data_IF_568172378911
#
_entry.id   IF_568172378911
#
_cell.length_a   1.000
_cell.length_b   1.000
_cell.length_c   1.000
_cell.angle_alpha   90.00
_cell.angle_beta   90.00
_cell.angle_gamma   90.00
#
_symmetry.space_group_name_H-M   'P 1'
#
loop_
_entity.id
_entity.type
_entity.pdbx_description
1 polymer ?
#
# COMPACT_ATOMS: atom_id res chain seq x y z
N UNK A 1 -2.13 15.45 -19.51
CA UNK A 1 -1.44 14.91 -18.53
C UNK A 1 -1.67 14.53 -17.06
N UNK A 2 -3.25 14.73 -16.85
CA UNK A 2 -4.21 14.66 -15.43
C UNK A 2 -4.61 13.19 -15.02
N UNK A 3 -4.53 12.19 -15.93
CA UNK A 3 -5.55 11.26 -15.79
C UNK A 3 -4.95 10.37 -15.08
N UNK A 4 -3.39 10.06 -14.99
CA UNK A 4 -2.69 9.00 -14.63
C UNK A 4 -3.17 9.10 -13.15
N UNK A 5 -3.43 10.35 -12.59
CA UNK A 5 -3.20 10.36 -11.14
C UNK A 5 -4.48 10.07 -10.38
N UNK A 6 -5.31 9.93 -11.09
CA UNK A 6 -6.85 9.81 -10.58
C UNK A 6 -7.31 8.16 -10.88
N UNK A 7 -6.21 7.11 -11.72
CA UNK A 7 -6.14 6.15 -11.82
C UNK A 7 -5.71 5.17 -10.50
N UNK A 8 -4.55 6.39 -10.14
CA UNK A 8 -3.27 5.36 -8.75
C UNK A 8 -4.36 5.78 -7.86
N UNK A 9 -4.92 7.01 -7.56
CA UNK A 9 -5.76 7.06 -6.12
C UNK A 9 -6.73 6.43 -6.21
N UNK A 10 -7.70 5.65 -7.16
CA UNK A 10 -9.02 5.23 -7.32
C UNK A 10 -8.45 3.68 -6.50
N UNK A 11 -7.34 3.13 -7.09
CA UNK A 11 -6.70 1.77 -7.26
C UNK A 11 -6.12 1.64 -5.81
N UNK A 12 -5.50 2.76 -5.22
CA UNK A 12 -5.01 2.84 -4.36
C UNK A 12 -5.81 2.65 -2.93
N UNK A 13 -6.87 3.48 -3.15
CA UNK A 13 -8.01 3.62 -2.31
C UNK A 13 -8.95 1.68 -2.43
N UNK A 14 -9.08 1.20 -3.47
CA UNK A 14 -9.95 -0.61 -3.42
C UNK A 14 -8.71 -1.43 -2.77
N UNK A 15 -7.60 -1.17 -3.35
CA UNK A 15 -6.47 -1.96 -2.41
C UNK A 15 -6.73 -1.69 -0.96
N UNK A 16 -6.47 -0.37 -0.55
CA UNK A 16 -6.06 0.21 1.34
C UNK A 16 -7.82 -1.25 1.36
N UNK A 17 -9.23 -0.89 0.75
CA UNK A 17 -10.24 -1.23 1.32
C UNK A 17 -10.01 -2.58 1.43
N UNK A 18 -9.54 -3.48 0.43
CA UNK A 18 -9.17 -4.66 0.53
C UNK A 18 -8.74 -5.33 1.40
N UNK A 19 -6.87 -4.88 1.81
CA UNK A 19 -6.06 -4.93 2.41
C UNK A 19 -6.74 -4.57 4.40
N UNK A 20 -7.56 -3.89 4.33
CA UNK A 20 -8.26 -3.74 5.97
C UNK A 20 -9.26 -4.95 6.04
N UNK A 21 -10.11 -5.17 4.81
CA UNK A 21 -11.17 -5.96 5.10
C UNK A 21 -10.54 -7.40 5.66
N UNK A 22 -9.48 -7.75 4.75
CA UNK A 22 -8.85 -8.93 5.18
C UNK A 22 -8.34 -8.79 6.69
N UNK A 23 -7.62 -8.17 6.78
CA UNK A 23 -7.06 -7.92 8.57
C UNK A 23 -8.16 -7.79 9.46
N UNK A 24 -9.26 -7.34 9.26
CA UNK A 24 -10.18 -7.36 9.96
C UNK A 24 -10.36 -8.41 10.54
N UNK A 25 -10.57 -9.32 9.28
CA UNK A 25 -11.62 -11.01 9.35
C UNK A 25 -10.66 -11.78 10.10
N UNK A 26 -8.86 -11.48 9.80
CA UNK A 26 -7.99 -12.20 10.46
C UNK A 26 -8.09 -12.02 12.40
N UNK A 27 -7.79 -10.75 12.39
CA UNK A 27 -7.81 -10.12 13.74
C UNK A 27 -9.22 -10.64 14.36
N UNK A 28 -10.39 -10.65 13.53
CA UNK A 28 -11.59 -11.18 14.81
C UNK A 28 -11.30 -12.38 14.46
N UNK A 29 -10.51 -13.52 13.67
CA UNK A 29 -10.63 -14.85 13.80
C UNK A 29 -9.35 -14.49 14.88
N UNK A 30 -8.71 -14.23 15.47
CA UNK A 30 -7.38 -14.08 16.68
C UNK A 30 -6.44 -15.00 16.00
N UNK A 31 -6.03 -14.68 14.73
CA UNK A 31 -4.58 -14.75 14.09
C UNK A 31 -4.16 -13.64 14.21
N UNK A 32 -4.16 -12.71 14.11
CA UNK A 32 -3.68 -11.49 14.05
C UNK A 32 -3.73 -10.93 15.22
N UNK A 33 -3.24 -10.04 15.99
CA UNK A 33 -2.93 -8.60 16.75
C UNK A 33 -3.74 -7.83 16.49
N UNK A 34 -4.93 -7.16 17.25
CA UNK A 34 -5.73 -5.63 16.67
C UNK A 34 -4.34 -5.03 15.88
N UNK A 35 -3.48 -4.36 16.50
CA UNK A 35 -2.16 -3.76 16.10
C UNK A 35 -1.35 -3.75 14.90
N UNK A 36 -1.70 -4.78 14.10
CA UNK A 36 -1.79 -5.27 13.00
C UNK A 36 -2.00 -3.86 12.33
N UNK A 37 -3.28 -3.45 12.40
CA UNK A 37 -4.01 -2.50 11.63
C UNK A 37 -2.99 -1.08 10.66
N UNK A 38 -2.60 -0.83 12.32
CA UNK A 38 -1.50 0.47 12.11
C UNK A 38 -0.72 0.47 11.44
N UNK A 39 0.15 -0.83 10.91
CA UNK A 39 1.27 -1.38 10.07
C UNK A 39 0.80 -1.42 8.15
N UNK A 40 -0.96 -1.75 8.26
CA UNK A 40 -1.15 -2.15 6.97
C UNK A 40 -2.26 -1.39 6.27
N UNK A 41 -0.74 -0.15 6.00
CA UNK A 41 -1.30 0.68 5.05
C UNK A 41 -0.42 0.77 3.76
N UNK A 42 -1.01 0.87 2.47
CA UNK A 42 -0.40 1.50 1.41
C UNK A 42 -0.81 2.93 0.74
N UNK A 43 0.32 3.27 0.12
CA UNK A 43 0.72 4.54 -0.70
C UNK A 43 0.68 4.39 -2.36
N UNK A 44 1.10 5.42 -2.81
CA UNK A 44 1.41 5.48 -4.30
C UNK A 44 3.22 5.49 -4.19
N UNK A 45 3.60 4.63 -4.55
CA UNK A 45 5.19 5.17 -4.28
C UNK A 45 5.38 5.04 -5.87
N UNK A 46 7.35 5.98 -6.23
CA UNK A 46 7.67 6.03 -6.87
C UNK A 46 9.32 5.12 -6.78
N UNK A 47 8.95 3.96 -7.21
CA UNK A 47 10.28 2.62 -6.99
C UNK A 47 11.16 2.75 -8.02
N UNK A 48 12.27 2.53 -7.42
CA UNK A 48 13.93 3.02 -8.30
C UNK A 48 14.45 1.77 -8.26
N UNK A 49 14.80 1.41 -9.50
CA UNK A 49 15.33 0.19 -10.24
C UNK A 49 16.63 0.52 -10.85
N UNK A 50 17.81 -0.03 -10.60
CA UNK A 50 19.07 0.17 -11.45
C UNK A 50 19.14 -0.09 -12.64
N UNK A 51 19.32 0.85 -13.64
CA UNK A 51 19.32 0.73 -15.19
C UNK A 51 17.81 0.97 -16.00
N UNK A 52 16.45 0.86 -14.79
CA UNK A 52 15.47 1.26 -15.36
C UNK A 52 14.74 2.30 -15.02
N UNK A 53 13.75 3.26 -15.78
CA UNK A 53 13.13 3.98 -15.17
C UNK A 53 11.77 3.59 -14.13
N UNK A 54 12.10 4.97 -13.37
CA UNK A 54 11.20 4.80 -11.89
C UNK A 54 9.78 4.41 -12.32
N UNK A 55 9.32 2.96 -11.08
CA UNK A 55 8.17 2.41 -11.48
C UNK A 55 7.08 3.31 -10.84
N UNK A 56 5.47 3.79 -10.86
CA UNK A 56 4.74 4.31 -9.97
C UNK A 56 4.40 2.82 -9.44
N UNK A 57 3.99 2.42 -8.41
CA UNK A 57 3.51 1.48 -8.04
C UNK A 57 2.51 1.39 -6.82
N UNK A 58 1.76 0.80 -6.25
CA UNK A 58 0.67 1.11 -4.74
C UNK A 58 2.06 -0.01 -3.68
N UNK A 59 2.54 0.27 -2.70
CA UNK A 59 2.95 -0.47 -2.20
C UNK A 59 2.36 -0.23 -0.70
N UNK A 60 3.29 -0.96 0.38
CA UNK A 60 3.18 -1.05 1.88
C UNK A 60 3.93 0.19 2.17
N UNK A 61 3.72 1.25 3.15
CA UNK A 61 3.81 2.49 3.21
C UNK A 61 5.06 2.37 3.88
N UNK A 62 4.96 1.53 4.80
CA UNK A 62 6.16 1.11 5.83
C UNK A 62 7.29 0.49 4.99
N UNK A 63 7.30 -0.01 4.24
CA UNK A 63 8.17 -0.37 3.64
C UNK A 63 8.52 0.37 2.51
N UNK A 64 7.78 1.35 1.72
CA UNK A 64 8.67 2.85 1.24
C UNK A 64 9.65 3.83 2.66
N UNK A 65 8.85 3.48 3.32
CA UNK A 65 9.53 4.47 4.42
C UNK A 65 10.95 3.63 4.86
N UNK A 66 11.40 2.48 4.43
CA UNK A 66 12.91 1.85 4.73
C UNK A 66 13.44 2.18 3.65
N UNK A 67 12.94 1.78 2.46
CA UNK A 67 14.08 2.07 1.50
C UNK A 67 14.25 3.47 0.80
N UNK A 68 13.57 4.69 1.28
CA UNK A 68 13.34 6.15 0.71
C UNK A 68 13.78 7.08 2.57
N UNK A 69 13.52 6.73 3.18
CA UNK A 69 13.23 7.30 4.34
C UNK A 69 14.22 7.33 5.11
#
# INVERSE_FOLDING_TARGET
MKENTNRHEELLRYYQTWLMDYTKLTVRHGICRPNICIYHNLTVGRLYFPGKEPVIAIVPQRLQKIIYG
#
